data_IF_334831268364
#
_entry.id   IF_334831268364
#
_cell.length_a   1.000
_cell.length_b   1.000
_cell.length_c   1.000
_cell.angle_alpha   90.00
_cell.angle_beta   90.00
_cell.angle_gamma   90.00
#
_symmetry.space_group_name_H-M   'P 1'
#
loop_
_entity.id
_entity.type
_entity.pdbx_description
1 polymer ?
#
# COMPACT_ATOMS: atom_id res chain seq x y z
N UNK A 1 -13.90 14.46 2.95
CA UNK A 1 -13.98 15.63 3.13
C UNK A 1 -13.98 16.58 2.00
N UNK A 2 -14.19 16.31 0.85
CA UNK A 2 -14.65 17.40 -0.19
C UNK A 2 -16.03 17.62 -0.26
N UNK A 3 -16.86 16.18 -0.15
CA UNK A 3 -18.03 16.20 -0.62
C UNK A 3 -18.75 17.05 0.77
N UNK A 4 -18.60 16.72 2.01
CA UNK A 4 -18.88 17.11 2.99
C UNK A 4 -18.45 19.11 2.94
N UNK A 5 -17.62 19.64 2.82
CA UNK A 5 -17.12 20.84 2.72
C UNK A 5 -18.23 21.57 1.41
N UNK A 6 -18.28 20.89 0.82
CA UNK A 6 -19.28 21.34 -0.70
C UNK A 6 -20.48 21.04 -0.08
N UNK A 7 -20.97 20.90 0.33
CA UNK A 7 -22.56 20.23 1.07
C UNK A 7 -22.79 19.12 -0.49
N UNK A 8 -22.05 18.42 -0.91
CA UNK A 8 -22.89 17.28 -2.03
C UNK A 8 -22.62 16.00 -1.77
N UNK A 9 -22.83 15.20 0.04
CA UNK A 9 -22.65 14.20 0.20
C UNK A 9 -24.02 13.50 -0.63
N UNK A 10 -25.19 13.82 -1.21
CA UNK A 10 -25.52 12.87 -2.25
C UNK A 10 -25.45 12.62 -3.75
N UNK A 11 -24.29 13.39 -4.13
CA UNK A 11 -23.80 12.75 -5.23
C UNK A 11 -23.28 11.65 -5.48
N UNK A 12 -23.61 10.95 -6.77
CA UNK A 12 -22.57 9.62 -7.09
C UNK A 12 -21.07 10.04 -7.19
N UNK A 13 -20.27 9.23 -6.49
CA UNK A 13 -19.04 9.12 -6.89
C UNK A 13 -18.65 8.15 -8.61
N UNK A 14 -18.20 8.78 -9.40
CA UNK A 14 -17.65 8.28 -10.76
C UNK A 14 -16.06 7.32 -10.18
N UNK A 15 -15.77 6.29 -10.37
CA UNK A 15 -14.78 5.54 -10.79
C UNK A 15 -14.41 5.44 -12.48
N UNK A 16 -13.69 5.90 -13.35
CA UNK A 16 -12.87 6.18 -14.19
C UNK A 16 -12.02 5.63 -15.16
N UNK A 17 -12.61 4.76 -15.94
CA UNK A 17 -11.08 3.71 -16.29
C UNK A 17 -10.46 3.44 -15.22
N UNK A 18 -10.23 2.44 -14.49
CA UNK A 18 -9.58 1.55 -13.34
C UNK A 18 -10.14 0.42 -13.69
N UNK A 19 -8.62 -0.40 -13.40
CA UNK A 19 -8.66 -1.90 -13.66
C UNK A 19 -10.09 -2.80 -12.37
N UNK A 20 -10.31 -3.83 -12.66
CA UNK A 20 -11.11 -4.71 -11.70
C UNK A 20 -10.59 -4.73 -10.08
N UNK A 21 -9.19 -4.56 -9.96
CA UNK A 21 -8.25 -4.38 -8.67
C UNK A 21 -8.73 -3.50 -7.86
N UNK A 22 -8.63 -2.37 -8.99
CA UNK A 22 -8.34 -1.27 -8.37
C UNK A 22 -10.11 -0.51 -8.08
N UNK A 23 -11.25 -0.65 -9.04
CA UNK A 23 -12.41 -0.32 -8.32
C UNK A 23 -13.34 -1.03 -7.68
N UNK A 24 -13.07 -2.65 -7.01
CA UNK A 24 -13.19 -3.49 -6.10
C UNK A 24 -12.46 -2.35 -4.97
N UNK A 25 -11.60 -2.15 -4.41
CA UNK A 25 -10.41 -1.26 -3.59
C UNK A 25 -11.65 0.20 -3.40
N UNK A 26 -11.76 0.84 -4.68
CA UNK A 26 -11.86 1.99 -4.47
C UNK A 26 -13.34 2.16 -3.75
N UNK A 27 -14.15 1.19 -4.57
CA UNK A 27 -15.89 0.73 -4.35
C UNK A 27 -15.70 0.53 -2.49
N UNK A 28 -14.61 -0.21 -2.00
CA UNK A 28 -14.70 -0.92 -0.71
C UNK A 28 -14.47 0.49 0.38
N UNK A 29 -13.22 1.32 -0.24
CA UNK A 29 -13.00 2.32 0.78
C UNK A 29 -14.29 3.33 0.31
N UNK A 30 -15.08 3.95 -0.28
CA UNK A 30 -16.33 4.32 -0.39
C UNK A 30 -17.07 4.11 0.20
N UNK A 31 -17.33 2.88 0.67
CA UNK A 31 -18.78 2.17 1.17
C UNK A 31 -17.81 2.48 2.91
N UNK A 32 -16.80 2.19 2.87
CA UNK A 32 -16.54 2.56 4.54
C UNK A 32 -16.53 4.00 4.89
N UNK A 33 -16.80 4.66 4.33
CA UNK A 33 -17.22 6.14 4.43
C UNK A 33 -18.97 6.53 4.49
N UNK A 34 -19.24 5.30 3.86
CA UNK A 34 -21.05 5.21 3.83
C UNK A 34 -21.59 5.75 2.09
N UNK A 35 -20.64 5.86 1.51
CA UNK A 35 -21.19 5.40 0.42
C UNK A 35 -22.09 4.64 -0.27
N UNK A 36 -22.91 4.28 -0.54
CA UNK A 36 -23.59 3.05 -1.05
C UNK A 36 -23.10 2.84 -2.26
N UNK A 37 -23.57 1.53 -2.75
CA UNK A 37 -22.94 1.10 -4.09
C UNK A 37 -23.78 1.34 -5.15
N UNK A 38 -25.21 2.13 -4.87
CA UNK A 38 -25.85 2.49 -5.91
C UNK A 38 -25.03 3.56 -6.39
N UNK A 39 -24.69 4.81 -5.74
CA UNK A 39 -24.13 5.81 -5.93
C UNK A 39 -22.80 5.80 -6.28
N UNK A 40 -22.39 4.53 -6.86
CA UNK A 40 -20.83 4.46 -7.30
C UNK A 40 -21.39 3.88 -8.58
N UNK A 41 -20.29 4.68 -9.25
CA UNK A 41 -20.99 4.90 -11.21
C UNK A 41 -19.38 4.75 -11.42
N UNK A 42 -19.31 3.40 -11.86
CA UNK A 42 -18.06 3.12 -12.90
C UNK A 42 -17.79 2.62 -14.48
N UNK A 43 -17.12 3.36 -14.89
CA UNK A 43 -17.21 4.04 -16.38
C UNK A 43 -15.74 2.91 -16.69
N UNK A 44 -16.01 2.90 -18.23
CA UNK A 44 -14.57 2.22 -19.09
C UNK A 44 -13.88 2.89 -19.49
N UNK A 45 -13.26 2.86 -20.65
CA UNK A 45 -12.33 3.51 -21.66
C UNK A 45 -12.84 4.76 -22.44
N UNK A 46 -14.50 5.11 -22.86
CA UNK A 46 -15.05 5.75 -23.67
C UNK A 46 -15.34 7.29 -22.61
N UNK A 47 -15.59 8.18 -23.62
CA UNK A 47 -15.89 9.45 -22.90
C UNK A 47 -17.18 9.12 -22.32
N UNK A 48 -16.79 9.98 -21.22
CA UNK A 48 -18.12 9.74 -20.09
C UNK A 48 -18.95 11.31 -19.72
N UNK A 49 -19.66 11.66 -20.78
CA UNK A 49 -20.55 13.23 -20.19
C UNK A 49 -21.27 13.38 -19.06
N UNK A 50 -21.25 13.98 -18.15
CA UNK A 50 -21.85 14.70 -16.94
C UNK A 50 -22.32 16.06 -17.12
N UNK A 51 -23.37 16.60 -16.62
CA UNK A 51 -24.17 17.85 -16.58
C UNK A 51 -22.62 18.55 -15.63
N UNK A 52 -22.05 18.24 -15.00
CA UNK A 52 -21.43 18.48 -13.51
C UNK A 52 -20.60 17.93 -12.51
N UNK A 53 -18.85 18.05 -12.55
CA UNK A 53 -18.13 17.08 -12.73
C UNK A 53 -17.44 17.75 -11.11
N UNK A 54 -17.41 17.73 -10.17
CA UNK A 54 -16.20 17.92 -8.76
C UNK A 54 -14.98 17.19 -9.06
N UNK A 55 -13.78 17.58 -9.64
CA UNK A 55 -12.52 16.82 -9.65
C UNK A 55 -11.75 17.23 -8.49
N UNK A 56 -11.29 16.91 -7.90
CA UNK A 56 -10.43 17.59 -6.66
C UNK A 56 -8.85 16.78 -7.11
N UNK A 57 -8.12 17.66 -6.91
CA UNK A 57 -6.91 17.77 -7.76
C UNK A 57 -5.51 18.66 -6.34
N UNK A 58 -4.27 18.25 -6.66
CA UNK A 58 -3.26 18.55 -5.65
C UNK A 58 -3.30 17.91 -4.25
N UNK A 59 -3.79 16.75 -4.45
CA UNK A 59 -3.92 15.97 -2.92
C UNK A 59 -2.22 15.02 -3.35
N UNK A 60 -2.09 14.32 -4.03
CA UNK A 60 -0.68 13.89 -4.62
C UNK A 60 -0.16 13.88 -5.64
N UNK A 61 1.20 13.68 -5.66
CA UNK A 61 1.91 13.61 -7.19
C UNK A 61 2.90 12.29 -6.63
N UNK A 62 2.85 11.47 -7.32
CA UNK A 62 4.01 10.33 -6.77
C UNK A 62 4.86 10.67 -6.99
N UNK A 63 5.75 10.63 -5.77
CA UNK A 63 7.26 10.74 -5.39
C UNK A 63 7.67 12.19 -5.60
N UNK A 64 6.87 12.90 -5.71
CA UNK A 64 6.68 14.24 -5.39
C UNK A 64 6.41 15.36 -4.02
N UNK A 65 5.04 15.50 -3.64
CA UNK A 65 3.91 15.38 -2.95
C UNK A 65 3.49 15.00 -2.49
N UNK A 66 3.24 14.88 -0.90
CA UNK A 66 1.21 14.10 -0.23
C UNK A 66 1.29 15.05 0.93
N UNK A 67 -0.14 15.13 0.30
CA UNK A 67 -0.95 16.31 1.27
C UNK A 67 -1.15 15.69 2.49
N UNK A 68 -1.10 16.50 3.75
CA UNK A 68 -1.31 15.99 4.93
C UNK A 68 -3.57 15.48 4.95
N UNK A 69 -4.01 16.26 3.61
CA UNK A 69 -5.41 15.91 4.05
C UNK A 69 -5.78 14.20 3.30
N UNK A 70 -4.76 13.57 3.11
CA UNK A 70 -4.92 12.41 2.19
C UNK A 70 -5.17 11.70 3.25
N UNK A 71 -3.88 11.44 4.64
CA UNK A 71 -3.84 10.61 6.03
C UNK A 71 -5.39 11.26 6.75
N UNK A 72 -5.59 12.16 6.69
CA UNK A 72 -7.11 12.68 7.14
C UNK A 72 -8.22 11.82 6.45
N UNK A 73 -8.04 11.62 5.33
CA UNK A 73 -8.99 10.93 4.57
C UNK A 73 -9.16 9.42 5.08
N UNK A 74 -7.60 8.63 4.83
CA UNK A 74 -7.59 7.58 5.48
C UNK A 74 -8.03 7.44 6.75
N UNK A 75 -7.70 8.16 7.54
CA UNK A 75 -8.02 8.06 9.14
C UNK A 75 -9.29 8.42 9.52
N UNK A 76 -10.26 8.62 8.47
CA UNK A 76 -11.84 8.55 8.61
C UNK A 76 -12.68 7.14 7.60
N UNK A 77 -11.51 6.76 6.90
CA UNK A 77 -11.96 5.52 6.01
C UNK A 77 -11.51 4.42 7.21
N UNK A 78 -10.85 4.31 7.88
CA UNK A 78 -10.14 3.45 8.81
C UNK A 78 -10.48 3.34 10.37
N UNK A 79 -11.30 4.67 10.54
CA UNK A 79 -11.53 5.33 12.43
C UNK A 79 -12.15 3.46 12.70
N UNK A 80 -13.41 2.65 12.04
CA UNK A 80 -14.24 1.92 12.68
C UNK A 80 -13.79 0.07 12.78
N UNK A 81 -12.66 0.16 11.76
CA UNK A 81 -11.62 -0.81 11.92
C UNK A 81 -10.78 -1.40 12.81
N UNK A 82 -11.09 -1.94 13.21
CA UNK A 82 -10.33 -2.83 14.51
C UNK A 82 -9.32 -3.83 13.92
N UNK A 83 -7.84 -3.60 14.71
CA UNK A 83 -6.93 -3.54 14.57
C UNK A 83 -6.81 -5.85 14.77
N UNK A 84 -5.70 -5.94 14.05
CA UNK A 84 -5.24 -7.77 13.93
C UNK A 84 -4.23 -7.94 15.27
N UNK A 85 -4.27 -8.52 15.92
CA UNK A 85 -3.10 -9.24 16.74
C UNK A 85 -1.67 -9.17 16.25
N UNK A 86 -1.70 -9.44 15.15
CA UNK A 86 -0.51 -9.59 14.64
C UNK A 86 0.31 -8.28 14.59
N UNK A 87 1.70 -8.95 15.13
CA UNK A 87 2.75 -8.16 15.57
C UNK A 87 3.54 -7.62 14.22
N UNK A 88 4.18 -8.76 13.84
CA UNK A 88 5.34 -8.82 13.01
C UNK A 88 4.61 -9.50 11.46
N UNK A 89 4.39 -8.54 10.88
CA UNK A 89 4.07 -9.02 9.10
C UNK A 89 5.42 -8.67 8.37
N UNK A 90 5.40 -10.20 7.34
CA UNK A 90 6.01 -10.06 6.20
C UNK A 90 4.94 -9.89 4.89
N UNK A 91 5.49 -8.45 4.30
CA UNK A 91 4.33 -8.38 3.10
C UNK A 91 4.98 -8.53 2.30
N UNK A 92 4.48 -10.24 1.69
CA UNK A 92 4.88 -10.55 1.01
C UNK A 92 4.50 -10.10 -0.53
N UNK A 93 4.70 -10.26 -1.78
CA UNK A 93 4.95 -9.24 -2.91
C UNK A 93 3.80 -10.77 -3.80
N UNK A 94 3.45 -11.94 -2.97
CA UNK A 94 2.84 -13.24 -3.87
C UNK A 94 4.14 -13.59 -4.87
N UNK A 95 3.79 -15.02 -5.29
CA UNK A 95 4.52 -16.08 -6.22
C UNK A 95 5.14 -15.05 -8.04
N UNK A 96 3.98 -14.13 -8.52
CA UNK A 96 4.15 -13.62 -9.54
C UNK A 96 4.39 -12.50 -9.65
N UNK A 97 4.97 -11.85 -8.28
CA UNK A 97 5.18 -10.09 -8.51
C UNK A 97 6.51 -10.25 -9.68
N UNK A 98 6.61 -9.21 -10.15
CA UNK A 98 7.61 -8.19 -11.41
C UNK A 98 9.17 -8.14 -10.61
N UNK A 99 8.57 -8.22 -8.90
CA UNK A 99 9.87 -7.84 -7.61
C UNK A 99 10.01 -8.47 -6.75
N UNK A 100 10.90 -9.12 -6.26
CA UNK A 100 10.58 -9.92 -4.74
C UNK A 100 11.80 -10.57 -4.48
N UNK A 101 12.23 -11.41 -3.06
CA UNK A 101 13.46 -11.50 -3.00
C UNK A 101 13.75 -12.71 -4.32
N UNK A 102 15.24 -12.45 -4.82
CA UNK A 102 15.57 -13.70 -5.05
C UNK A 102 15.84 -15.28 -4.24
N UNK A 103 14.97 -16.28 -4.34
CA UNK A 103 14.80 -17.33 -3.82
C UNK A 103 13.94 -16.55 -2.51
N UNK A 104 12.53 -16.20 -2.96
CA UNK A 104 11.78 -15.95 -1.91
C UNK A 104 11.28 -17.17 -0.78
N UNK A 105 11.03 -17.76 -1.12
CA UNK A 105 10.78 -18.93 -0.20
C UNK A 105 12.00 -19.35 0.78
N UNK A 106 13.41 -19.04 0.81
CA UNK A 106 14.41 -18.92 1.67
C UNK A 106 14.17 -17.67 2.25
N UNK A 107 13.82 -16.77 2.14
CA UNK A 107 13.34 -15.29 2.50
C UNK A 107 12.51 -15.14 3.35
N UNK A 108 11.46 -16.03 3.21
CA UNK A 108 9.76 -16.11 3.62
C UNK A 108 10.30 -17.28 5.17
N UNK A 109 10.86 -18.21 4.69
CA UNK A 109 11.37 -19.09 6.24
C UNK A 109 12.41 -18.81 6.81
N UNK A 110 12.98 -17.52 6.69
CA UNK A 110 14.11 -17.09 7.87
C UNK A 110 12.91 -16.13 8.49
N UNK A 111 12.40 -15.54 8.23
CA UNK A 111 11.59 -14.54 8.35
C UNK A 111 10.35 -15.32 9.49
N UNK A 112 9.84 -15.74 8.70
CA UNK A 112 8.95 -17.02 9.93
C UNK A 112 9.98 -17.79 11.14
N UNK A 113 10.64 -18.00 10.91
CA UNK A 113 11.85 -18.36 11.88
C UNK A 113 12.05 -17.44 13.28
N UNK A 114 11.71 -15.52 13.07
CA UNK A 114 12.40 -14.73 13.47
C UNK A 114 10.62 -14.11 14.16
N UNK A 115 9.54 -15.29 13.80
CA UNK A 115 8.34 -14.39 14.30
C UNK A 115 7.47 -13.40 13.40
N UNK A 116 8.04 -13.42 12.01
CA UNK A 116 6.84 -12.82 11.22
C UNK A 116 6.10 -13.80 10.23
N UNK A 117 4.63 -13.50 10.36
CA UNK A 117 4.15 -14.00 9.46
C UNK A 117 3.93 -13.45 8.10
N UNK A 118 3.73 -14.65 7.24
CA UNK A 118 4.19 -14.29 5.96
C UNK A 118 2.28 -13.67 5.73
N UNK A 119 2.14 -12.16 4.68
CA UNK A 119 0.78 -12.07 4.40
C UNK A 119 1.45 -11.57 2.98
N UNK A 120 0.34 -11.39 2.05
CA UNK A 120 -0.16 -10.99 0.98
C UNK A 120 -0.94 -10.14 1.27
N UNK A 121 -1.19 -9.02 0.56
CA UNK A 121 -2.22 -8.41 0.86
C UNK A 121 -3.16 -8.41 -1.01
N UNK A 122 -2.56 -8.75 -1.57
CA UNK A 122 -3.62 -9.16 -3.37
C UNK A 122 -4.30 -9.80 -2.98
N UNK A 123 -4.52 -10.59 -2.27
CA UNK A 123 -5.65 -11.54 -1.52
C UNK A 123 -6.59 -11.47 -0.88
N UNK A 124 -6.20 -10.23 -0.21
CA UNK A 124 -6.99 -9.72 1.04
C UNK A 124 -8.16 -8.61 0.57
N UNK A 125 -9.51 -8.62 1.30
CA UNK A 125 -10.25 -7.48 0.82
C UNK A 125 -9.69 -6.14 1.59
N UNK A 126 -9.85 -4.95 1.22
CA UNK A 126 -9.46 -3.47 1.79
C UNK A 126 -9.94 -3.66 3.42
N UNK A 127 -10.88 -3.75 3.70
CA UNK A 127 -10.93 -3.80 5.41
C UNK A 127 -9.74 -4.95 6.00
N UNK A 128 -9.40 -5.56 4.89
CA UNK A 128 -8.23 -6.95 5.99
C UNK A 128 -7.03 -6.44 5.99
N UNK A 129 -7.00 -5.42 4.37
CA UNK A 129 -5.49 -5.07 4.27
C UNK A 129 -5.19 -4.44 5.71
N UNK A 130 -5.86 -2.80 6.12
CA UNK A 130 -6.64 -1.95 6.90
C UNK A 130 -5.90 -2.55 8.03
N UNK A 131 -6.93 -3.80 9.11
CA UNK A 131 -6.63 -4.55 9.98
C UNK A 131 -5.36 -4.73 10.00
N UNK A 132 -4.60 -5.70 9.31
CA UNK A 132 -3.45 -6.61 9.08
C UNK A 132 -2.16 -4.61 9.88
N UNK A 133 -2.15 -3.88 8.83
CA UNK A 133 -1.52 -2.88 8.87
C UNK A 133 -1.53 -2.12 9.88
N UNK A 134 -2.85 -1.90 10.48
CA UNK A 134 -3.06 -1.09 11.79
C UNK A 134 -2.38 -1.85 13.02
N UNK A 135 -2.66 -2.75 13.41
CA UNK A 135 -2.01 -3.67 14.11
C UNK A 135 -0.64 -3.91 14.19
N UNK A 136 0.03 -4.06 12.99
CA UNK A 136 1.45 -4.23 13.26
C UNK A 136 2.52 -3.54 13.42
N UNK A 137 3.48 -3.77 14.52
CA UNK A 137 4.61 -3.36 14.70
C UNK A 137 5.86 -3.57 14.05
N UNK A 138 6.03 -4.39 13.63
CA UNK A 138 7.24 -4.36 12.86
C UNK A 138 6.39 -4.82 11.42
N UNK A 139 7.26 -4.25 9.97
CA UNK A 139 6.44 -4.53 8.64
C UNK A 139 7.94 -4.55 7.95
N UNK A 140 8.28 -5.95 7.49
CA UNK A 140 9.31 -6.53 5.99
C UNK A 140 8.23 -6.50 4.87
N UNK A 141 9.15 -5.58 3.52
CA UNK A 141 8.93 -6.08 2.52
C UNK A 141 9.23 -6.08 1.73
N UNK A 142 9.14 -6.05 0.72
CA UNK A 142 9.57 -5.50 -0.68
C UNK A 142 8.86 -4.43 -1.81
N UNK A 143 9.81 -3.55 -2.14
CA UNK A 143 9.05 -2.54 -2.99
C UNK A 143 7.80 -2.32 -3.60
N UNK A 144 6.68 -1.82 -3.19
CA UNK A 144 5.52 -1.75 -4.37
C UNK A 144 4.33 -1.64 -3.52
N UNK A 145 3.65 -1.82 -4.44
CA UNK A 145 1.79 -1.64 -4.50
C UNK A 145 1.03 -1.97 -2.63
N UNK A 146 1.67 -3.48 -2.03
CA UNK A 146 1.60 -3.95 -0.99
C UNK A 146 1.68 -2.66 0.50
N UNK A 147 3.18 -2.00 0.34
CA UNK A 147 3.31 -1.78 0.79
C UNK A 147 3.00 -0.01 1.07
N UNK A 148 1.97 0.14 -0.01
CA UNK A 148 1.37 1.69 0.37
C UNK A 148 0.38 1.40 1.64
N UNK A 149 -0.12 0.36 1.93
CA UNK A 149 -0.86 0.35 3.07
C UNK A 149 -0.08 0.70 4.55
N UNK A 150 0.92 0.77 4.61
CA UNK A 150 1.95 1.44 5.68
C UNK A 150 1.00 2.66 6.11
N UNK A 151 0.46 3.21 4.91
CA UNK A 151 -0.42 4.69 5.37
C UNK A 151 -1.28 4.28 6.38
N UNK A 152 -1.96 3.12 6.96
CA UNK A 152 -2.39 2.58 8.20
C UNK A 152 -2.05 2.22 9.18
N UNK A 153 -0.66 2.12 9.05
CA UNK A 153 0.15 2.11 10.37
C UNK A 153 -0.04 3.06 11.44
N UNK A 154 0.27 2.71 12.38
CA UNK A 154 -0.14 3.45 13.74
C UNK A 154 1.67 4.20 14.27
N UNK A 155 1.24 5.46 14.51
CA UNK A 155 3.33 6.06 14.90
C UNK A 155 4.38 5.13 15.14
N UNK A 156 5.34 4.91 15.64
CA UNK A 156 6.07 4.39 15.84
C UNK A 156 6.68 2.90 15.26
N UNK A 157 5.77 2.07 14.47
CA UNK A 157 5.69 0.95 13.69
C UNK A 157 7.05 0.84 13.59
N UNK A 158 8.01 -0.24 13.11
CA UNK A 158 8.79 -0.14 12.10
C UNK A 158 9.22 -0.80 11.12
N UNK A 159 9.36 0.28 9.78
CA UNK A 159 9.49 -0.57 8.48
C UNK A 159 10.70 -0.79 8.09
N UNK A 160 10.77 -1.82 7.54
CA UNK A 160 11.74 -2.23 6.83
C UNK A 160 11.28 -2.46 5.21
N UNK A 161 11.85 -1.33 4.66
CA UNK A 161 11.63 -1.63 3.23
C UNK A 161 12.49 -2.02 2.03
N UNK A 162 12.63 -3.06 1.53
CA UNK A 162 13.77 -3.68 0.80
C UNK A 162 13.76 -3.05 -0.36
N UNK A 163 14.27 -2.07 -0.91
CA UNK A 163 14.30 -1.48 -2.47
C UNK A 163 15.21 -1.70 -3.74
N UNK A 164 15.17 -2.16 -4.74
CA UNK A 164 16.17 -2.29 -5.46
C UNK A 164 17.09 -1.04 -5.85
N UNK A 165 18.74 -1.23 -5.58
CA UNK A 165 19.66 -0.69 -5.44
C UNK A 165 19.57 0.75 -6.41
N UNK A 166 18.57 0.69 -7.95
CA UNK A 166 18.49 1.28 -9.03
C UNK A 166 17.35 2.25 -8.86
N UNK A 167 16.06 1.74 -7.79
CA UNK A 167 15.27 2.76 -7.90
C UNK A 167 15.69 4.04 -7.42
N UNK A 168 14.83 4.99 -8.21
CA UNK A 168 14.37 6.42 -7.46
C UNK A 168 13.38 6.50 -6.93
N UNK A 169 13.14 6.77 -6.32
CA UNK A 169 11.59 6.31 -5.92
C UNK A 169 11.83 6.75 -4.20
N UNK A 170 10.59 7.71 -3.63
CA UNK A 170 10.59 7.96 -2.54
C UNK A 170 9.15 8.29 -1.89
N UNK A 171 8.17 7.48 -1.94
CA UNK A 171 6.73 7.78 -1.77
C UNK A 171 6.05 6.97 -0.81
N UNK A 172 7.64 5.72 -0.50
CA UNK A 172 7.42 4.85 0.87
C UNK A 172 7.78 5.29 2.17
N UNK A 173 9.26 6.53 2.11
CA UNK A 173 9.53 7.35 2.88
C UNK A 173 8.85 8.00 3.05
N UNK A 174 7.91 9.02 2.34
CA UNK A 174 7.24 10.17 2.23
C UNK A 174 5.89 9.98 3.19
N UNK A 175 5.44 8.63 3.03
CA UNK A 175 4.47 7.85 3.68
C UNK A 175 4.62 7.87 5.03
N UNK A 176 6.00 7.20 4.94
CA UNK A 176 6.27 6.80 6.45
C UNK A 176 6.42 7.34 7.80
N UNK A 177 7.04 9.28 6.94
CA UNK A 177 7.74 10.41 7.69
C UNK A 177 5.97 11.13 7.62
N UNK A 178 4.79 11.35 6.98
CA UNK A 178 3.47 11.37 7.39
C UNK A 178 2.78 11.02 8.65
N UNK A 179 3.34 9.36 8.88
CA UNK A 179 2.63 8.45 9.59
C UNK A 179 3.37 8.81 10.70
N UNK A 180 4.43 9.31 10.98
CA UNK A 180 5.67 9.15 12.04
C UNK A 180 5.89 7.50 12.31
N UNK A 181 6.62 7.03 11.27
CA UNK A 181 7.23 5.56 11.17
C UNK A 181 8.58 5.34 11.58
N UNK A 182 9.22 4.23 11.87
CA UNK A 182 10.69 4.12 12.04
C UNK A 182 11.10 3.55 10.91
N UNK A 183 11.31 4.20 9.63
CA UNK A 183 11.75 3.91 8.31
C UNK A 183 13.31 3.31 8.00
N UNK A 184 13.38 2.13 7.66
CA UNK A 184 14.57 1.58 7.39
C UNK A 184 14.52 0.98 5.44
N UNK A 185 15.39 1.64 4.79
CA UNK A 185 15.06 1.63 3.80
C UNK A 185 16.72 0.51 3.71
N UNK A 186 16.53 -0.25 3.14
CA UNK A 186 17.13 -1.64 2.40
C UNK A 186 17.69 -1.45 1.32
N UNK A 187 18.59 -1.24 0.65
CA UNK A 187 19.28 -1.02 -1.03
C UNK A 187 20.18 -2.38 -1.17
N UNK A 188 19.21 -3.19 -2.75
CA UNK A 188 19.57 -4.10 -3.02
C UNK A 188 20.10 -4.42 -4.22
N UNK A 189 20.81 -5.38 -4.60
CA UNK A 189 21.19 -5.81 -5.85
C UNK A 189 20.13 -6.49 -6.28
N UNK A 190 19.69 -5.86 -7.74
CA UNK A 190 18.66 -6.55 -8.56
C UNK A 190 19.50 -7.81 -9.37
N UNK A 191 18.88 -8.62 -9.50
CA UNK A 191 19.35 -9.88 -10.21
C UNK A 191 17.94 -10.58 -11.22
N UNK A 192 18.53 -11.37 -12.03
CA UNK A 192 17.25 -12.11 -13.05
C UNK A 192 16.96 -11.46 -14.20
N UNK A 193 16.16 -11.66 -15.02
CA UNK A 193 15.23 -10.50 -16.04
C UNK A 193 14.27 -9.41 -15.38
N UNK A 194 14.46 -8.31 -16.07
CA UNK A 194 13.42 -7.56 -16.09
C UNK A 194 11.88 -7.99 -16.23
N UNK A 195 11.02 -8.09 -15.73
CA UNK A 195 9.59 -8.44 -15.90
C UNK A 195 8.42 -7.62 -15.76
N UNK A 196 8.83 -6.23 -15.59
CA UNK A 196 7.96 -4.98 -15.04
C UNK A 196 8.15 -4.33 -16.29
N UNK A 197 7.25 -2.86 -16.31
CA UNK A 197 7.46 -2.05 -16.93
C UNK A 197 8.60 -0.82 -16.45
N UNK A 198 9.24 -1.13 -15.39
CA UNK A 198 10.15 0.03 -14.48
C UNK A 198 11.48 -1.07 -14.90
N UNK A 199 12.89 -0.10 -15.22
CA UNK A 199 14.03 -0.44 -15.07
C UNK A 199 14.43 -1.74 -13.84
N UNK A 200 13.48 -1.28 -12.74
CA UNK A 200 14.12 -1.83 -11.44
C UNK A 200 13.10 -2.89 -11.28
N UNK A 201 12.13 -3.44 -12.09
CA UNK A 201 10.77 -4.64 -11.96
C UNK A 201 12.02 -5.96 -11.73
N UNK A 202 12.69 -6.06 -11.07
CA UNK A 202 13.44 -7.31 -11.11
C UNK A 202 13.47 -8.06 -9.45
N UNK A 203 13.54 -8.76 -9.93
CA UNK A 203 14.09 -9.86 -8.14
C UNK A 203 15.75 -8.89 -7.14
N UNK A 204 15.27 -8.66 -6.16
CA UNK A 204 15.93 -8.59 -5.44
C UNK A 204 17.55 -9.11 -4.79
N UNK A 205 18.34 -8.91 -4.76
CA UNK A 205 19.29 -10.30 -3.59
C UNK A 205 19.57 -10.09 -2.59
N UNK A 206 19.55 -10.53 -1.37
CA UNK A 206 20.11 -10.26 -0.16
C UNK A 206 20.42 -12.00 0.55
N UNK A 207 21.54 -12.04 1.40
CA UNK A 207 21.92 -13.03 2.46
C UNK A 207 20.83 -13.30 3.38
N UNK A 208 20.47 -14.07 2.99
CA UNK A 208 19.62 -14.58 4.68
C UNK A 208 19.85 -14.08 6.00
N UNK A 209 20.94 -14.30 6.18
CA UNK A 209 21.24 -14.13 7.72
C UNK A 209 21.61 -12.74 7.66
N UNK A 210 22.16 -11.81 6.61
CA UNK A 210 21.81 -10.38 6.94
C UNK A 210 20.39 -10.21 6.73
N UNK A 211 19.91 -11.05 6.10
CA UNK A 211 18.56 -10.36 6.20
C UNK A 211 17.60 -10.60 7.68
N UNK A 212 18.22 -11.82 8.38
CA UNK A 212 17.75 -11.71 9.65
C UNK A 212 18.53 -11.15 10.51
N UNK A 213 19.40 -10.47 10.38
CA UNK A 213 19.93 -9.62 11.38
C UNK A 213 20.04 -8.07 10.78
N UNK A 214 19.33 -7.54 10.07
CA UNK A 214 19.16 -6.56 9.31
C UNK A 214 17.33 -6.52 10.64
N UNK A 215 16.70 -7.03 10.28
CA UNK A 215 14.97 -7.08 10.59
C UNK A 215 15.14 -7.99 12.67
N UNK A 216 16.36 -8.13 12.80
CA UNK A 216 16.11 -8.19 14.17
C UNK A 216 16.53 -7.33 15.31
N UNK A 217 17.27 -6.14 14.96
CA UNK A 217 17.34 -4.98 15.23
C UNK A 217 16.48 -4.06 15.44
#
# INVERSE_FOLDING_TARGET
MARKHLQVDDWPVLIHRASADLVRTASQALNAIGVSDDKIIITGEEPTFVKHLIFVDGLTQHSYYLSPFVFQCLDEISANIQADSDKRIYASRGAHSSRNFHEENVAARKLIELGYSEKFSGTLDFQSQIKMFKGAERIVGVMGADLTNIAFCHPGTTIFCFMPNTASEVLFWMIAQARRLDYREIRCTEVGPQTGSLPWDRSIQIDPDRLARIVSA
#
